data_IF_002928816078
#
_entry.id   IF_002928816078
#
_cell.length_a   1.000
_cell.length_b   1.000
_cell.length_c   1.000
_cell.angle_alpha   90.00
_cell.angle_beta   90.00
_cell.angle_gamma   90.00
#
_symmetry.space_group_name_H-M   'P 1'
#
loop_
_entity.id
_entity.type
_entity.pdbx_description
1 polymer ?
#
# COMPACT_ATOMS: atom_id res chain seq x y z
N UNK A 1 -27.21 4.19 32.66
CA UNK A 1 -26.16 4.60 33.95
C UNK A 1 -24.53 4.44 33.53
N UNK A 2 -24.94 2.97 33.61
CA UNK A 2 -23.48 1.86 32.78
C UNK A 2 -23.43 2.11 31.35
N UNK A 3 -22.17 1.84 30.98
CA UNK A 3 -21.89 1.64 29.56
C UNK A 3 -21.44 0.02 29.26
N UNK A 4 -22.85 -0.91 29.01
CA UNK A 4 -22.06 -2.45 29.31
C UNK A 4 -21.63 -2.51 27.58
N UNK A 5 -20.61 -3.46 27.78
CA UNK A 5 -19.96 -3.55 26.22
C UNK A 5 -20.76 -4.87 26.27
N UNK A 6 -21.36 -4.75 25.31
CA UNK A 6 -21.81 -5.45 24.36
C UNK A 6 -21.61 -6.12 22.88
N UNK A 7 -21.44 -7.36 22.45
CA UNK A 7 -21.04 -7.91 21.15
C UNK A 7 -21.43 -7.69 20.42
N UNK A 8 -20.67 -6.94 19.37
CA UNK A 8 -22.15 -5.71 17.77
C UNK A 8 -22.53 -7.37 16.88
N UNK A 9 -22.54 -8.65 17.17
CA UNK A 9 -22.81 -9.86 16.38
C UNK A 9 -24.40 -10.12 17.34
N UNK A 10 -24.62 -9.71 18.66
CA UNK A 10 -25.62 -10.42 19.31
C UNK A 10 -27.22 -9.57 18.95
N UNK A 11 -27.81 -10.18 19.18
CA UNK A 11 -29.23 -9.51 18.72
C UNK A 11 -29.38 -8.79 17.62
N UNK A 12 -28.42 -8.48 16.91
CA UNK A 12 -28.79 -7.96 15.30
C UNK A 12 -29.66 -8.90 14.13
N UNK A 13 -30.48 -8.35 13.91
CA UNK A 13 -31.33 -8.56 12.57
C UNK A 13 -30.72 -8.93 11.40
N UNK A 14 -31.39 -9.96 10.51
CA UNK A 14 -30.42 -10.64 9.29
C UNK A 14 -29.85 -9.61 8.32
N UNK A 15 -31.01 -8.30 8.09
CA UNK A 15 -30.67 -6.84 6.97
C UNK A 15 -29.30 -6.23 7.57
N UNK A 16 -29.45 -6.42 8.75
CA UNK A 16 -27.84 -5.70 9.49
C UNK A 16 -26.93 -6.64 9.51
N UNK A 17 -26.56 -7.86 9.32
CA UNK A 17 -25.74 -8.49 9.40
C UNK A 17 -25.21 -8.68 7.08
N UNK A 18 -26.05 -8.44 6.59
CA UNK A 18 -26.10 -8.31 5.20
C UNK A 18 -25.36 -7.20 5.39
N UNK A 19 -25.45 -5.92 5.47
CA UNK A 19 -25.13 -4.76 5.43
C UNK A 19 -23.97 -4.74 5.66
N UNK A 20 -22.98 -5.48 6.88
CA UNK A 20 -22.13 -5.37 7.63
C UNK A 20 -21.01 -6.30 6.17
N UNK A 21 -21.77 -7.51 5.82
CA UNK A 21 -20.83 -8.00 5.19
C UNK A 21 -20.59 -7.70 3.89
N UNK A 22 -21.29 -6.89 3.09
CA UNK A 22 -21.64 -6.13 1.86
C UNK A 22 -20.80 -4.78 2.52
N UNK A 23 -20.44 -4.20 3.20
CA UNK A 23 -19.59 -2.91 3.37
C UNK A 23 -18.04 -3.96 3.67
N UNK A 24 -18.01 -5.02 4.00
CA UNK A 24 -17.02 -5.10 4.47
C UNK A 24 -16.50 -5.79 3.07
N UNK A 25 -16.78 -6.43 2.23
CA UNK A 25 -16.96 -6.95 0.84
C UNK A 25 -15.91 -5.65 0.44
N UNK A 26 -16.60 -4.39 0.30
CA UNK A 26 -16.07 -3.24 -0.45
C UNK A 26 -14.77 -2.92 0.06
N UNK A 27 -14.45 -3.06 1.55
CA UNK A 27 -13.40 -2.63 2.07
C UNK A 27 -12.28 -4.00 1.76
N UNK A 28 -12.44 -5.08 1.73
CA UNK A 28 -11.50 -6.08 1.57
C UNK A 28 -11.13 -5.77 -0.25
N UNK A 29 -11.99 -5.17 -1.34
CA UNK A 29 -11.58 -4.90 -2.33
C UNK A 29 -10.69 -3.54 -2.35
N UNK A 30 -11.25 -2.44 -1.68
CA UNK A 30 -10.43 -1.34 -1.56
C UNK A 30 -8.62 -2.05 -1.34
N UNK A 31 -8.63 -2.64 0.17
CA UNK A 31 -7.15 -3.18 0.39
C UNK A 31 -6.34 -3.86 -0.80
N UNK A 32 -7.22 -4.50 -1.52
CA UNK A 32 -6.74 -5.35 -2.71
C UNK A 32 -6.36 -4.45 -3.98
N UNK A 33 -7.16 -3.53 -4.01
CA UNK A 33 -6.90 -2.52 -5.14
C UNK A 33 -5.70 -1.74 -4.36
N UNK A 34 -5.29 -1.15 -3.42
CA UNK A 34 -4.59 0.05 -2.89
C UNK A 34 -3.49 -0.69 -1.63
N UNK A 35 -2.46 -1.03 -1.99
CA UNK A 35 -1.15 -1.07 -1.55
C UNK A 35 -0.11 -0.06 -0.71
N UNK A 36 0.09 0.42 -1.54
CA UNK A 36 0.36 1.96 -1.33
C UNK A 36 -0.24 3.30 -0.85
N UNK A 37 0.54 3.98 -0.21
CA UNK A 37 -0.02 5.40 0.05
C UNK A 37 -0.58 6.35 -1.55
N UNK A 38 0.06 6.06 -2.38
CA UNK A 38 -0.14 6.29 -3.43
C UNK A 38 -1.25 5.76 -4.22
N UNK A 39 -1.53 4.97 -4.08
CA UNK A 39 -2.85 3.95 -4.43
C UNK A 39 -3.80 4.38 -3.50
N UNK A 40 -3.97 4.02 -2.23
CA UNK A 40 -4.99 4.98 -1.49
C UNK A 40 -5.64 5.95 -2.34
N UNK A 41 -4.68 7.01 -1.99
CA UNK A 41 -5.02 8.41 -2.82
C UNK A 41 -5.35 8.37 -4.21
N UNK A 42 -5.12 7.92 -4.96
CA UNK A 42 -5.61 7.69 -5.97
C UNK A 42 -7.03 6.81 -6.19
N UNK A 43 -7.21 5.63 -5.75
CA UNK A 43 -8.33 4.90 -5.83
C UNK A 43 -9.50 5.88 -4.73
N UNK A 44 -9.22 6.53 -4.29
CA UNK A 44 -9.80 7.16 -2.71
C UNK A 44 -10.45 8.49 -3.83
N UNK A 45 -9.58 9.17 -4.66
CA UNK A 45 -10.05 10.42 -5.33
C UNK A 45 -11.03 9.86 -6.29
N UNK A 46 -10.63 9.19 -7.06
CA UNK A 46 -11.84 8.16 -7.82
C UNK A 46 -13.00 8.19 -7.61
N UNK A 47 -12.67 7.53 -6.56
CA UNK A 47 -14.43 7.18 -5.24
C UNK A 47 -14.79 8.76 -5.16
N UNK A 48 -14.21 9.38 -4.49
CA UNK A 48 -14.45 10.98 -4.32
C UNK A 48 -15.16 11.69 -5.47
N UNK A 49 -14.60 11.19 -6.81
CA UNK A 49 -15.28 12.45 -7.96
C UNK A 49 -16.73 11.40 -8.25
N UNK A 50 -16.73 10.37 -8.10
CA UNK A 50 -17.73 9.30 -8.72
C UNK A 50 -19.07 9.74 -7.69
N UNK A 51 -18.92 10.28 -6.16
CA UNK A 51 -19.57 10.55 -5.29
C UNK A 51 -19.85 12.15 -5.28
N UNK A 52 -19.48 12.97 -6.73
CA UNK A 52 -19.75 14.38 -6.85
C UNK A 52 -18.72 15.24 -6.19
N UNK A 53 -17.71 14.51 -5.42
CA UNK A 53 -16.75 15.75 -5.20
C UNK A 53 -15.95 16.42 -6.20
N UNK A 54 -15.56 17.47 -6.59
CA UNK A 54 -14.62 18.63 -7.47
C UNK A 54 -13.37 18.73 -6.50
N UNK A 55 -12.42 18.82 -7.87
CA UNK A 55 -11.21 19.57 -7.67
C UNK A 55 -11.34 20.82 -7.02
N UNK A 56 -11.00 21.03 -5.41
CA UNK A 56 -11.21 22.20 -4.81
C UNK A 56 -10.17 23.67 -5.80
N UNK A 57 -9.42 23.34 -6.35
CA UNK A 57 -8.46 24.42 -6.75
C UNK A 57 -9.46 24.58 -8.37
N UNK A 58 -10.19 23.70 -8.95
CA UNK A 58 -11.33 24.43 -9.65
C UNK A 58 -12.18 25.40 -9.16
N UNK A 59 -12.81 25.53 -8.00
CA UNK A 59 -13.46 26.15 -7.23
C UNK A 59 -12.83 27.39 -6.87
N UNK A 60 -13.75 28.67 -7.46
CA UNK A 60 -13.08 30.20 -6.91
C UNK A 60 -14.03 30.20 -6.00
N UNK A 61 -15.34 29.84 -5.27
CA UNK A 61 -16.17 30.07 -4.01
C UNK A 61 -16.56 29.28 -3.37
N UNK A 62 -16.80 28.81 -2.36
CA UNK A 62 -17.31 27.51 -1.84
C UNK A 62 -18.21 28.24 -1.16
N UNK A 63 -19.44 27.34 -0.75
CA UNK A 63 -21.10 27.40 -0.21
C UNK A 63 -20.99 26.19 -0.08
N UNK A 64 -22.18 26.73 0.92
CA UNK A 64 -22.98 25.46 1.48
C UNK A 64 -23.51 24.23 1.04
N UNK A 65 -22.82 22.91 1.24
CA UNK A 65 -23.05 21.39 0.83
C UNK A 65 -21.91 21.13 -0.90
N UNK A 66 -21.52 22.64 -1.06
CA UNK A 66 -20.07 21.82 -1.87
C UNK A 66 -19.69 20.78 -1.49
N UNK A 67 -18.99 20.10 -2.04
CA UNK A 67 -18.01 18.58 -2.12
C UNK A 67 -17.07 19.13 -2.69
N UNK A 68 -15.75 18.93 -2.44
CA UNK A 68 -14.16 19.11 -2.64
C UNK A 68 -13.40 18.23 -2.24
N UNK A 69 -12.14 18.41 -3.13
CA UNK A 69 -11.52 17.53 -2.52
C UNK A 69 -9.66 18.35 -2.83
N UNK A 70 -8.84 18.19 -1.94
CA UNK A 70 -7.69 18.30 -2.59
C UNK A 70 -6.63 17.30 -2.45
N UNK A 71 -5.85 17.45 -3.65
CA UNK A 71 -4.86 16.21 -3.96
C UNK A 71 -3.28 16.59 -3.81
N UNK A 72 -2.36 16.47 -2.23
CA UNK A 72 -1.51 16.82 -2.23
C UNK A 72 -0.36 15.88 -2.99
N UNK A 73 0.26 15.94 -3.79
CA UNK A 73 1.01 15.16 -4.70
C UNK A 73 1.03 13.64 -4.55
N UNK A 74 -0.10 13.13 -5.26
CA UNK A 74 -0.96 12.05 -4.76
C UNK A 74 -0.63 11.07 -3.34
N UNK A 75 -0.29 11.67 -2.36
CA UNK A 75 0.39 11.13 -1.21
C UNK A 75 -0.83 11.43 -0.24
N UNK A 76 -1.45 12.77 -0.22
CA UNK A 76 -2.54 12.99 0.35
C UNK A 76 -4.03 13.41 0.06
N UNK A 77 -4.83 13.13 0.34
CA UNK A 77 -6.38 13.68 0.08
C UNK A 77 -7.13 14.18 1.35
N UNK A 78 -7.34 15.44 0.81
CA UNK A 78 -8.19 15.99 1.67
C UNK A 78 -10.01 16.09 1.19
N UNK A 79 -10.65 15.21 2.22
CA UNK A 79 -11.83 15.57 1.47
C UNK A 79 -13.11 16.30 2.42
N UNK A 80 -13.58 17.30 2.04
CA UNK A 80 -14.48 18.37 2.70
C UNK A 80 -16.17 18.86 2.04
N UNK A 81 -16.98 18.60 2.86
CA UNK A 81 -17.84 19.12 2.67
C UNK A 81 -18.34 20.41 3.39
N UNK A 82 -18.37 21.34 2.68
CA UNK A 82 -18.90 22.58 3.43
C UNK A 82 -20.03 22.96 4.25
N UNK A 83 -20.02 23.31 5.49
CA UNK A 83 -21.10 23.33 6.30
C UNK A 83 -21.97 24.53 6.05
N UNK A 84 -23.29 24.48 6.92
CA UNK A 84 -23.92 26.05 6.43
C UNK A 84 -23.88 27.13 7.77
N UNK A 85 -22.81 26.64 8.53
CA UNK A 85 -22.12 27.39 9.59
C UNK A 85 -21.04 28.18 9.27
N UNK A 86 -20.48 29.36 9.12
CA UNK A 86 -19.63 30.19 9.00
C UNK A 86 -18.09 29.23 9.58
N UNK A 87 -16.99 28.79 8.76
CA UNK A 87 -15.89 28.09 8.82
C UNK A 87 -14.91 28.43 10.32
N UNK A 88 -15.19 29.94 10.39
CA UNK A 88 -14.76 30.49 11.67
C UNK A 88 -15.22 29.78 13.13
N UNK A 89 -16.56 29.10 12.84
CA UNK A 89 -17.50 28.30 14.40
C UNK A 89 -16.61 27.52 14.30
N UNK A 90 -15.62 26.73 13.35
CA UNK A 90 -15.11 25.51 13.39
C UNK A 90 -15.24 24.65 12.66
N UNK A 91 -14.69 23.28 12.39
CA UNK A 91 -14.87 22.30 11.79
C UNK A 91 -14.63 20.95 12.28
N UNK A 92 -15.09 19.55 11.56
CA UNK A 92 -15.24 18.64 12.57
C UNK A 92 -14.22 18.37 11.32
N UNK A 93 -12.71 17.39 12.13
CA UNK A 93 -11.99 16.79 11.30
C UNK A 93 -11.86 15.26 11.85
N UNK A 94 -11.88 14.39 10.78
CA UNK A 94 -11.39 12.92 11.30
C UNK A 94 -10.15 12.97 9.94
N UNK A 95 -9.09 12.23 10.31
CA UNK A 95 -7.78 12.05 9.86
C UNK A 95 -7.18 11.23 10.53
N UNK A 96 -6.71 10.34 9.47
CA UNK A 96 -6.00 9.05 9.17
C UNK A 96 -4.98 8.73 8.50
N UNK A 97 -4.14 7.88 8.81
CA UNK A 97 -2.77 7.46 7.81
C UNK A 97 -3.35 6.65 6.78
N UNK A 98 -2.53 6.44 5.35
CA UNK A 98 -2.73 5.57 4.50
C UNK A 98 -1.50 5.10 4.37
N UNK A 99 -0.15 5.18 4.59
CA UNK A 99 0.42 4.50 4.93
C UNK A 99 0.96 3.35 5.48
N UNK A 100 1.25 2.29 4.77
CA UNK A 100 1.60 1.17 5.99
C UNK A 100 3.11 0.58 6.20
N UNK A 101 3.33 -0.21 7.30
CA UNK A 101 4.64 -0.52 7.63
C UNK A 101 4.95 -1.76 6.09
N UNK A 102 6.21 -0.98 5.09
CA UNK A 102 6.87 -1.75 4.28
C UNK A 102 8.24 -1.80 3.70
N UNK A 103 8.28 -2.54 2.61
CA UNK A 103 10.15 -2.20 2.41
C UNK A 103 10.33 -1.81 1.22
N UNK A 104 11.37 -0.63 1.38
CA UNK A 104 11.39 0.57 0.10
C UNK A 104 12.18 -0.03 -0.59
N UNK A 105 12.89 0.05 -2.24
CA UNK A 105 14.41 -0.48 -2.31
C UNK A 105 15.28 0.69 -2.18
N UNK A 106 16.58 0.46 -2.32
CA UNK A 106 17.44 1.57 -1.66
C UNK A 106 17.85 2.12 -3.03
N UNK A 107 17.99 3.25 -3.15
CA UNK A 107 18.49 3.62 -4.49
C UNK A 107 19.46 3.16 -5.46
N UNK A 108 20.22 2.45 -4.84
CA UNK A 108 21.08 1.51 -5.67
C UNK A 108 20.72 -0.04 -5.29
N UNK A 109 19.50 -0.39 -5.81
CA UNK A 109 18.96 -1.59 -5.20
C UNK A 109 19.60 -2.89 -5.88
N UNK A 110 19.60 -2.88 -7.25
CA UNK A 110 20.49 -3.88 -8.32
C UNK A 110 21.72 -4.31 -7.86
N UNK A 111 21.42 -5.47 -7.45
CA UNK A 111 23.23 -6.17 -7.73
C UNK A 111 23.00 -7.86 -7.93
N UNK A 112 23.98 -8.41 -8.15
CA UNK A 112 24.68 -9.94 -8.40
C UNK A 112 25.37 -10.13 -7.03
N UNK A 113 24.95 -11.58 -6.57
CA UNK A 113 25.64 -12.49 -5.53
C UNK A 113 25.25 -13.63 -5.66
N UNK A 114 26.37 -14.69 -5.32
CA UNK A 114 25.72 -16.46 -5.84
C UNK A 114 24.92 -16.45 -6.74
N UNK A 115 24.90 -16.08 -7.75
CA UNK A 115 24.39 -16.51 -9.58
C UNK A 115 22.21 -15.77 -9.26
N UNK A 116 22.68 -14.88 -8.66
CA UNK A 116 21.16 -13.93 -8.06
C UNK A 116 21.46 -12.79 -8.70
N UNK A 117 20.28 -12.12 -9.34
CA UNK A 117 19.99 -11.11 -9.30
C UNK A 117 19.20 -10.62 -8.00
N UNK A 118 19.10 -9.77 -7.56
CA UNK A 118 19.08 -9.03 -5.82
C UNK A 118 18.61 -7.71 -6.07
N UNK A 119 17.43 -7.21 -5.50
CA UNK A 119 17.13 -6.07 -4.71
C UNK A 119 17.46 -5.58 -2.91
N UNK A 120 18.25 -4.72 -3.03
CA UNK A 120 18.55 -4.00 -1.47
C UNK A 120 16.94 -3.36 -1.31
N UNK A 121 16.71 -3.67 -0.09
CA UNK A 121 15.54 -2.78 0.54
C UNK A 121 16.24 -2.12 2.03
N UNK A 122 15.26 -1.35 1.93
CA UNK A 122 15.29 -0.60 3.72
C UNK A 122 13.47 -0.81 4.22
N UNK A 123 13.43 -1.05 5.47
CA UNK A 123 12.28 -1.21 6.07
C UNK A 123 12.01 0.32 5.88
N UNK A 124 10.20 0.51 5.77
CA UNK A 124 9.82 1.60 6.44
C UNK A 124 8.54 1.57 7.66
N UNK A 125 9.19 1.89 8.84
CA UNK A 125 7.85 1.82 9.68
C UNK A 125 8.60 0.61 10.82
N UNK A 126 7.61 0.52 11.74
CA UNK A 126 8.35 -0.37 12.48
C UNK A 126 7.91 -1.91 12.16
N UNK A 127 8.85 -2.42 11.49
CA UNK A 127 8.08 -3.89 10.73
C UNK A 127 8.77 -4.91 11.78
N UNK A 128 8.11 -6.50 11.81
CA UNK A 128 8.61 -7.50 12.58
C UNK A 128 8.87 -8.13 11.33
N UNK A 129 10.40 -7.75 11.25
CA UNK A 129 11.37 -8.46 9.94
C UNK A 129 11.30 -9.95 9.58
N UNK A 130 11.23 -10.59 10.40
CA UNK A 130 11.07 -12.51 10.37
C UNK A 130 9.95 -12.53 9.49
N UNK A 131 8.65 -11.64 9.80
CA UNK A 131 7.58 -11.92 9.33
C UNK A 131 7.29 -11.37 7.46
N UNK A 132 8.33 -11.07 7.22
CA UNK A 132 8.53 -11.09 5.72
C UNK A 132 9.70 -11.48 5.03
N UNK A 133 9.79 -12.29 5.81
CA UNK A 133 10.64 -13.94 5.27
C UNK A 133 10.14 -14.57 4.35
N UNK A 134 10.36 -15.42 3.75
CA UNK A 134 9.69 -17.12 2.83
C UNK A 134 8.31 -16.40 2.36
N UNK A 135 8.13 -15.24 2.34
CA UNK A 135 6.51 -15.11 1.80
C UNK A 135 6.79 -14.46 0.70
N UNK A 136 5.65 -14.26 -0.46
CA UNK A 136 5.46 -13.76 -1.98
C UNK A 136 5.14 -12.41 -1.74
N UNK A 137 5.96 -11.63 -2.22
CA UNK A 137 5.74 -10.04 -2.12
C UNK A 137 5.51 -9.16 -3.51
N UNK A 138 4.57 -8.39 -3.53
CA UNK A 138 4.61 -7.56 -4.79
C UNK A 138 5.34 -6.13 -4.90
N UNK A 139 6.11 -6.03 -6.29
CA UNK A 139 6.43 -4.95 -6.32
C UNK A 139 5.10 -3.46 -7.08
N UNK A 140 5.49 -2.76 -6.23
CA UNK A 140 4.39 -1.61 -6.25
C UNK A 140 5.01 -0.10 -6.23
N UNK A 141 5.19 0.77 -7.08
CA UNK A 141 5.47 2.40 -7.20
C UNK A 141 5.78 3.16 -8.39
N UNK A 142 6.05 3.73 -8.15
CA UNK A 142 6.61 5.01 -9.74
C UNK A 142 8.04 5.18 -9.66
N UNK A 143 8.69 5.00 -10.86
CA UNK A 143 9.99 5.82 -11.53
C UNK A 143 9.42 6.89 -12.11
N UNK A 144 10.08 7.80 -12.03
CA UNK A 144 10.87 9.10 -13.08
C UNK A 144 11.80 8.96 -13.90
N UNK A 145 11.80 8.62 -15.17
CA UNK A 145 12.21 8.59 -15.63
C UNK A 145 13.34 10.05 -16.34
N UNK A 146 14.07 10.03 -17.21
CA UNK A 146 15.06 11.34 -16.93
C UNK A 146 13.87 12.52 -17.95
N UNK A 147 13.51 11.97 -18.86
CA UNK A 147 12.17 12.61 -19.33
C UNK A 147 11.64 13.46 -18.69
N UNK A 148 10.90 12.94 -17.52
CA UNK A 148 10.20 13.40 -16.53
C UNK A 148 8.78 12.81 -16.75
N UNK A 149 8.92 11.35 -17.37
CA UNK A 149 7.54 10.91 -17.63
C UNK A 149 7.65 9.98 -16.11
N UNK A 150 6.65 9.67 -15.69
CA UNK A 150 6.33 8.89 -14.88
C UNK A 150 5.80 7.43 -15.09
N UNK A 151 6.36 6.02 -14.73
CA UNK A 151 6.13 4.97 -14.75
C UNK A 151 5.59 4.36 -13.59
N UNK A 152 3.94 3.92 -13.55
CA UNK A 152 3.72 3.10 -12.48
C UNK A 152 3.81 1.61 -12.67
N UNK A 153 4.66 1.08 -11.66
CA UNK A 153 5.17 -0.91 -11.40
C UNK A 153 4.32 -0.65 -10.53
N UNK A 154 3.57 -2.00 -11.01
CA UNK A 154 2.60 -3.27 -10.04
C UNK A 154 3.15 -4.39 -10.69
N UNK A 155 3.90 -5.63 -10.16
CA UNK A 155 4.03 -6.94 -10.19
C UNK A 155 3.65 -7.39 -9.19
N UNK A 156 3.38 -8.75 -9.16
CA UNK A 156 3.07 -10.00 -8.65
C UNK A 156 1.58 -9.75 -7.90
N UNK A 157 0.36 -8.75 -8.37
CA UNK A 157 -0.86 -8.60 -8.16
C UNK A 157 -1.56 -9.54 -8.84
N UNK A 158 -1.62 -9.64 -10.29
CA UNK A 158 -1.81 -10.55 -11.34
C UNK A 158 -1.54 -12.12 -10.84
N UNK A 159 -2.58 -12.87 -10.95
CA UNK A 159 -1.91 -14.11 -10.55
C UNK A 159 -0.98 -15.16 -11.70
N UNK A 160 -0.91 -14.29 -12.79
CA UNK A 160 -0.45 -14.75 -14.03
C UNK A 160 1.40 -13.94 -13.64
N UNK A 161 1.11 -13.03 -12.62
CA UNK A 161 2.81 -11.81 -12.86
C UNK A 161 3.66 -13.12 -11.77
N UNK A 162 4.66 -12.82 -11.80
CA UNK A 162 6.13 -13.31 -10.84
C UNK A 162 5.72 -12.82 -9.36
N UNK A 163 6.20 -13.30 -8.32
CA UNK A 163 6.23 -12.47 -7.40
C UNK A 163 7.53 -12.64 -6.30
N UNK A 164 8.42 -12.11 -5.67
CA UNK A 164 9.25 -11.84 -5.40
C UNK A 164 9.64 -12.54 -3.92
N UNK A 165 10.27 -12.79 -3.71
CA UNK A 165 10.71 -13.59 -1.60
C UNK A 165 11.73 -12.79 -1.54
N UNK A 166 12.01 -12.83 -0.11
CA UNK A 166 13.26 -12.64 0.65
C UNK A 166 13.30 -14.17 1.13
N UNK A 167 14.82 -14.93 1.01
CA UNK A 167 14.83 -16.18 1.70
C UNK A 167 15.19 -16.16 3.34
N UNK A 168 14.75 -16.90 3.74
CA UNK A 168 15.41 -17.21 5.38
C UNK A 168 16.10 -18.47 5.07
N UNK A 169 16.55 -18.93 6.12
CA UNK A 169 17.54 -19.53 6.38
C UNK A 169 16.86 -20.83 6.90
N UNK A 170 16.94 -22.31 6.26
CA UNK A 170 16.10 -23.68 6.50
C UNK A 170 16.59 -24.19 7.94
N UNK A 171 15.68 -24.17 8.34
CA UNK A 171 15.80 -24.98 10.17
C UNK A 171 16.67 -25.57 10.22
N UNK A 172 17.43 -26.74 9.43
CA UNK A 172 18.21 -27.68 9.86
C UNK A 172 19.73 -26.62 9.99
N UNK A 173 19.54 -25.54 9.77
CA UNK A 173 20.97 -24.79 10.04
C UNK A 173 20.84 -23.54 10.73
N UNK A 174 19.33 -23.21 11.06
CA UNK A 174 19.28 -21.89 11.63
C UNK A 174 19.71 -22.23 13.13
N UNK A 175 20.14 -23.30 13.77
CA UNK A 175 20.43 -23.39 15.22
C UNK A 175 22.19 -22.91 15.19
N UNK A 176 22.66 -22.84 13.95
CA UNK A 176 23.88 -22.28 14.48
C UNK A 176 24.20 -20.43 13.68
N UNK A 177 22.89 -20.06 13.30
CA UNK A 177 23.06 -18.74 12.91
C UNK A 177 21.89 -18.00 13.47
N UNK A 178 21.04 -18.32 13.48
CA UNK A 178 19.42 -17.27 13.84
C UNK A 178 19.15 -17.82 15.31
N UNK A 179 19.06 -18.88 15.89
CA UNK A 179 18.52 -19.42 17.07
C UNK A 179 18.38 -18.76 18.18
N UNK A 180 19.45 -18.01 18.21
CA UNK A 180 20.03 -17.43 19.39
C UNK A 180 19.61 -16.18 19.43
N UNK A 181 19.39 -15.47 18.06
CA UNK A 181 19.17 -14.20 17.94
C UNK A 181 17.45 -13.57 18.68
N UNK A 182 17.94 -12.80 19.11
CA UNK A 182 16.54 -11.81 19.72
C UNK A 182 15.79 -11.91 18.50
N UNK A 183 14.41 -11.64 18.78
CA UNK A 183 13.47 -11.39 17.82
C UNK A 183 13.34 -10.55 16.83
N UNK A 184 14.09 -8.98 17.14
CA UNK A 184 14.30 -8.20 16.25
C UNK A 184 15.36 -8.09 15.64
N UNK A 185 16.51 -9.41 15.95
CA UNK A 185 17.37 -9.81 15.26
C UNK A 185 17.81 -10.85 14.44
N UNK A 186 16.22 -11.86 14.54
CA UNK A 186 16.22 -13.16 13.86
C UNK A 186 16.76 -13.06 12.77
N UNK A 187 16.24 -11.99 11.63
CA UNK A 187 16.49 -11.89 10.24
C UNK A 187 16.67 -10.07 10.56
N UNK A 188 18.04 -10.13 10.35
CA UNK A 188 18.23 -8.27 10.05
C UNK A 188 18.16 -7.76 8.83
N UNK A 189 18.00 -6.11 9.06
CA UNK A 189 17.53 -4.97 7.77
C UNK A 189 18.51 -5.43 6.71
N UNK A 190 19.70 -5.33 6.84
CA UNK A 190 20.26 -5.81 5.45
C UNK A 190 20.62 -7.20 5.12
N UNK A 191 19.84 -8.20 5.56
CA UNK A 191 19.46 -9.77 5.19
C UNK A 191 18.23 -9.31 4.42
N UNK A 192 17.14 -8.38 4.36
CA UNK A 192 16.29 -8.23 3.82
C UNK A 192 15.89 -8.30 2.14
N UNK A 193 16.93 -8.51 1.69
CA UNK A 193 16.93 -8.50 0.01
C UNK A 193 16.45 -9.31 -0.77
N UNK A 194 15.23 -9.01 -1.21
CA UNK A 194 14.37 -10.28 -2.44
C UNK A 194 15.33 -10.79 -3.46
N UNK A 195 14.90 -11.77 -4.31
CA UNK A 195 15.47 -12.75 -5.39
C UNK A 195 14.76 -11.69 -6.46
N UNK A 196 15.32 -11.45 -7.33
CA UNK A 196 14.57 -10.71 -9.23
C UNK A 196 14.71 -11.72 -9.76
N UNK A 197 15.99 -13.04 -9.72
CA UNK A 197 16.20 -13.41 -10.90
C UNK A 197 17.59 -14.65 -10.64
N UNK A 198 17.49 -15.41 -11.80
CA UNK A 198 18.25 -16.45 -11.57
C UNK A 198 19.09 -16.93 -13.35
N UNK A 199 18.59 -16.01 -14.05
CA UNK A 199 19.31 -16.63 -15.17
C UNK A 199 19.96 -16.08 -16.11
N UNK A 200 21.33 -15.87 -16.33
CA UNK A 200 22.08 -14.96 -17.18
C UNK A 200 22.00 -14.74 -18.73
N UNK A 201 22.26 -13.56 -18.55
CA UNK A 201 22.63 -13.70 -20.36
C UNK A 201 23.42 -14.32 -20.77
N UNK A 202 23.18 -14.82 -22.18
CA UNK A 202 24.08 -15.85 -22.93
C UNK A 202 24.97 -15.19 -23.56
N UNK A 203 24.52 -13.68 -23.48
CA UNK A 203 25.86 -12.66 -24.35
C UNK A 203 27.47 -12.64 -24.26
N UNK A 204 27.99 -13.32 -25.20
CA UNK A 204 29.62 -13.69 -24.98
C UNK A 204 30.27 -12.00 -24.81
N UNK A 205 30.29 -11.22 -24.05
CA UNK A 205 30.91 -10.22 -23.69
C UNK A 205 32.27 -10.54 -22.87
N UNK A 206 33.71 -10.27 -23.55
CA UNK A 206 34.94 -10.91 -22.61
C UNK A 206 34.97 -10.03 -21.41
N UNK A 207 34.34 -9.01 -21.36
CA UNK A 207 34.92 -8.10 -19.94
C UNK A 207 33.49 -7.87 -18.77
N UNK A 208 32.13 -8.22 -18.91
CA UNK A 208 30.86 -8.38 -18.32
C UNK A 208 31.22 -9.57 -17.26
N UNK A 209 30.63 -9.21 -15.90
CA UNK A 209 30.96 -9.42 -15.02
C UNK A 209 29.51 -9.76 -13.96
N UNK A 210 28.30 -8.98 -14.44
CA UNK A 210 27.59 -9.08 -13.70
C UNK A 210 26.39 -9.66 -14.69
N UNK A 211 26.15 -10.72 -15.14
CA UNK A 211 25.23 -11.33 -16.09
C UNK A 211 23.34 -11.69 -15.84
N UNK A 212 24.01 -11.95 -14.36
CA UNK A 212 22.04 -11.99 -14.24
C UNK A 212 21.51 -10.52 -13.55
N UNK A 213 22.38 -9.82 -13.10
CA UNK A 213 22.28 -8.37 -12.86
C UNK A 213 21.77 -7.75 -14.46
N UNK A 214 22.27 -7.67 -15.76
CA UNK A 214 22.35 -7.48 -16.50
C UNK A 214 21.06 -7.92 -17.32
N UNK A 215 20.52 -9.61 -17.20
CA UNK A 215 19.34 -10.13 -17.18
C UNK A 215 18.34 -8.67 -17.01
N UNK A 216 18.25 -8.59 -16.12
CA UNK A 216 17.48 -8.18 -15.54
C UNK A 216 17.42 -6.17 -15.86
N UNK A 217 17.95 -5.96 -15.84
CA UNK A 217 18.25 -4.49 -16.77
C UNK A 217 17.34 -4.89 -17.86
N UNK A 218 18.43 -5.73 -18.47
CA UNK A 218 17.61 -5.83 -19.89
C UNK A 218 15.75 -5.65 -19.85
N UNK A 219 15.53 -6.86 -19.14
CA UNK A 219 14.23 -6.63 -19.15
C UNK A 219 13.44 -5.70 -18.44
N UNK A 220 13.99 -4.74 -17.60
CA UNK A 220 13.00 -3.61 -17.47
C UNK A 220 13.56 -2.57 -17.97
N UNK A 221 14.16 -2.53 -19.04
CA UNK A 221 14.58 -1.57 -20.10
C UNK A 221 13.53 -2.15 -21.29
N UNK A 222 13.49 -3.68 -21.62
CA UNK A 222 12.72 -4.04 -22.82
C UNK A 222 10.82 -3.80 -22.49
N UNK A 223 10.49 -3.80 -21.20
CA UNK A 223 9.38 -3.72 -20.62
C UNK A 223 8.82 -2.18 -20.57
N UNK A 224 9.47 -1.62 -19.81
CA UNK A 224 9.62 -0.10 -19.06
C UNK A 224 10.39 0.73 -19.57
N UNK A 225 11.49 1.04 -20.20
CA UNK A 225 12.64 1.78 -20.59
C UNK A 225 13.07 2.26 -19.79
N UNK A 226 13.01 1.73 -18.10
CA UNK A 226 13.87 1.66 -17.22
C UNK A 226 15.28 1.23 -17.29
N UNK A 227 16.27 2.25 -17.36
CA UNK A 227 17.51 2.01 -16.95
C UNK A 227 17.99 2.09 -15.43
N UNK A 228 19.72 1.72 -15.32
CA UNK A 228 19.90 1.77 -13.41
C UNK A 228 19.75 2.82 -13.15
N UNK A 229 19.81 3.90 -13.49
CA UNK A 229 20.27 5.18 -13.09
C UNK A 229 18.79 5.92 -12.37
N UNK A 230 17.74 4.83 -13.25
CA UNK A 230 16.12 5.59 -13.11
C UNK A 230 16.12 4.97 -11.54
N UNK A 231 16.47 4.34 -11.15
CA UNK A 231 16.27 3.60 -9.62
C UNK A 231 16.39 4.93 -7.91
N UNK A 232 17.03 5.78 -8.99
CA UNK A 232 17.58 6.72 -7.83
C UNK A 232 16.42 8.08 -7.86
N UNK A 233 15.75 8.21 -8.88
CA UNK A 233 14.39 8.72 -8.46
C UNK A 233 13.47 7.76 -8.94
N UNK A 234 13.19 6.60 -8.00
CA UNK A 234 12.30 6.01 -8.16
C UNK A 234 11.90 5.97 -6.67
N UNK A 235 10.48 5.17 -6.63
CA UNK A 235 9.92 4.87 -5.21
C UNK A 235 9.01 4.19 -5.41
N UNK A 236 9.80 2.81 -5.02
CA UNK A 236 9.79 1.28 -5.22
C UNK A 236 9.07 0.79 -3.98
N UNK A 237 8.25 -0.28 -3.69
CA UNK A 237 7.56 -0.70 -2.39
C UNK A 237 7.65 -2.39 -2.77
N UNK A 238 8.04 -3.13 -1.76
CA UNK A 238 7.31 -4.52 -1.80
C UNK A 238 6.54 -4.44 -0.25
N UNK A 239 5.35 -5.16 -0.75
CA UNK A 239 4.44 -5.31 0.02
C UNK A 239 3.91 -7.05 0.50
N UNK A 240 3.15 -7.45 0.82
CA UNK A 240 2.58 -8.73 0.68
C UNK A 240 1.70 -8.80 -0.22
N UNK A 241 2.10 -9.91 -1.22
CA UNK A 241 1.35 -10.41 -2.53
C UNK A 241 -0.19 -11.06 -2.31
N UNK A 242 -0.11 -10.96 -1.06
CA UNK A 242 -1.67 -11.88 -0.80
C UNK A 242 -3.21 -10.97 -0.57
N UNK A 243 -4.07 -11.60 -1.13
CA UNK A 243 -5.16 -10.64 -1.13
C UNK A 243 -6.32 -10.91 0.17
N UNK A 244 -6.92 -9.75 0.43
CA UNK A 244 -7.42 -10.21 1.43
C UNK A 244 -8.85 -11.26 1.62
N UNK A 245 -9.00 -11.60 2.52
CA UNK A 245 -9.93 -12.99 2.53
C UNK A 245 -10.20 -13.14 4.27
N UNK A 246 -11.62 -13.66 4.33
CA UNK A 246 -12.41 -13.96 5.50
C UNK A 246 -11.51 -15.03 6.76
N UNK A 247 -11.77 -14.76 7.55
CA UNK A 247 -10.55 -15.47 8.87
C UNK A 247 -11.90 -16.09 9.53
N UNK A 248 -11.56 -17.37 9.77
CA UNK A 248 -12.62 -18.28 10.60
C UNK A 248 -13.24 -19.05 9.51
N UNK A 249 -14.27 -20.45 10.49
CA UNK A 249 -15.56 -20.81 9.46
C UNK A 249 -16.76 -20.09 9.68
N UNK A 250 -16.82 -19.10 10.29
CA UNK A 250 -17.71 -18.38 10.34
C UNK A 250 -17.59 -17.12 9.37
N UNK A 251 -16.67 -16.95 8.74
CA UNK A 251 -15.77 -15.78 8.41
C UNK A 251 -16.13 -14.43 8.64
N UNK A 252 -16.41 -14.01 10.36
CA UNK A 252 -16.52 -12.85 11.15
C UNK A 252 -15.36 -11.95 11.02
N UNK A 253 -14.03 -12.40 10.34
CA UNK A 253 -12.61 -11.47 10.65
C UNK A 253 -12.49 -11.16 9.12
N UNK A 254 -12.03 -10.33 8.62
CA UNK A 254 -11.58 -9.69 7.83
C UNK A 254 -9.93 -9.78 7.75
N UNK A 255 -9.20 -10.75 7.16
CA UNK A 255 -7.16 -10.37 6.81
C UNK A 255 -6.74 -10.43 6.00
N UNK A 256 -5.95 -9.19 5.90
CA UNK A 256 -5.28 -8.61 5.06
C UNK A 256 -3.80 -8.00 5.01
N UNK A 257 -3.38 -7.49 4.56
CA UNK A 257 -2.22 -6.37 4.90
C UNK A 257 -2.54 -4.77 4.77
N UNK A 258 -2.10 -4.07 5.36
CA UNK A 258 -2.43 -2.84 5.57
C UNK A 258 -3.54 -2.19 6.13
N UNK A 259 -4.37 -3.01 7.24
CA UNK A 259 -5.29 -2.56 8.00
C UNK A 259 -4.84 -1.60 8.82
N UNK A 260 -3.62 -1.26 9.26
CA UNK A 260 -3.71 -0.40 10.30
C UNK A 260 -3.43 1.28 9.58
N UNK A 261 -4.73 1.72 10.38
CA UNK A 261 -5.17 2.95 10.11
C UNK A 261 -6.22 3.21 8.42
N UNK A 262 -5.44 2.25 7.49
CA UNK A 262 -6.00 2.33 6.32
C UNK A 262 -7.82 1.55 6.88
N UNK A 263 -8.02 1.18 7.62
CA UNK A 263 -9.50 0.56 7.82
C UNK A 263 -10.19 1.82 8.34
N UNK A 264 -9.35 2.65 9.63
CA UNK A 264 -10.13 4.11 9.76
C UNK A 264 -10.29 5.33 8.46
N UNK A 265 -9.20 5.27 7.95
CA UNK A 265 -9.56 6.10 6.48
C UNK A 265 -10.46 5.32 5.32
N UNK A 266 -10.53 4.33 5.34
CA UNK A 266 -11.80 3.71 4.10
C UNK A 266 -12.49 3.99 4.94
N UNK A 267 -13.31 3.68 6.24
CA UNK A 267 -14.64 4.05 6.91
C UNK A 267 -14.79 5.84 6.76
N UNK A 268 -13.99 6.44 7.50
CA UNK A 268 -13.93 8.07 7.48
C UNK A 268 -14.20 8.84 6.22
N UNK A 269 -13.56 7.40 5.11
CA UNK A 269 -14.17 8.11 3.30
C UNK A 269 -15.12 7.79 3.58
N UNK A 270 -15.78 6.26 3.47
CA UNK A 270 -17.09 6.02 3.09
C UNK A 270 -18.12 6.96 3.46
N UNK A 271 -17.97 7.39 5.19
CA UNK A 271 -18.97 8.23 5.55
C UNK A 271 -19.06 9.91 5.10
N UNK A 272 -18.23 10.03 4.47
CA UNK A 272 -18.62 11.81 3.63
C UNK A 272 -19.24 11.36 2.75
N UNK A 273 -18.84 10.03 2.20
CA UNK A 273 -19.79 9.76 1.06
C UNK A 273 -21.50 9.64 1.30
N UNK A 274 -21.54 8.79 2.20
CA UNK A 274 -22.89 8.60 2.77
C UNK A 274 -23.58 10.29 3.50
N UNK A 275 -22.93 10.84 3.68
CA UNK A 275 -23.44 11.93 4.09
C UNK A 275 -24.48 12.91 2.89
N UNK A 276 -25.81 12.70 3.21
CA UNK A 276 -26.88 13.28 2.57
C UNK A 276 -27.30 14.41 2.72
N UNK A 277 -27.13 14.95 3.78
CA UNK A 277 -27.83 16.30 3.91
C UNK A 277 -26.29 17.15 4.21
N UNK A 278 -27.00 18.83 3.78
CA UNK A 278 -25.74 19.80 4.06
C UNK A 278 -25.62 19.68 6.18
N UNK A 279 -24.25 19.42 6.35
CA UNK A 279 -23.71 19.13 7.54
C UNK A 279 -23.99 21.17 8.12
N UNK A 280 -24.16 20.63 9.32
CA UNK A 280 -24.17 22.20 10.26
C UNK A 280 -22.63 22.59 10.30
N UNK A 281 -21.90 21.78 10.94
CA UNK A 281 -20.29 22.71 10.30
C UNK A 281 -19.74 21.98 9.28
N UNK A 282 -18.89 22.63 8.64
CA UNK A 282 -17.81 22.13 7.59
C UNK A 282 -17.73 20.21 8.00
N UNK A 283 -17.35 19.51 7.44
CA UNK A 283 -16.75 17.76 7.71
C UNK A 283 -16.03 18.03 7.14
N UNK A 284 -14.22 17.51 7.57
CA UNK A 284 -13.25 17.39 6.46
C UNK A 284 -12.89 15.74 7.05
N UNK A 285 -12.46 15.22 6.31
CA UNK A 285 -12.05 14.19 6.40
C UNK A 285 -10.51 13.82 5.71
N UNK A 286 -8.82 13.86 6.36
CA UNK A 286 -7.91 13.94 6.13
C UNK A 286 -7.04 12.37 5.71
N UNK A 287 -7.30 11.62 4.08
CA UNK A 287 -6.03 10.93 4.46
C UNK A 287 -4.72 11.16 3.80
N UNK A 288 -4.18 10.91 4.77
CA UNK A 288 -2.61 11.61 5.03
C UNK A 288 -1.67 10.50 4.67
#
# INVERSE_FOLDING_TARGET
>A
MFYKRENGWKNIEESIKKNIIDFSEGYKNFLDLAKTEREVITHSQKMAEANGFVNAESVEILKAGDKVFYNNRGKNLILAIIGKEDILKGANFVVSHVDSPRLDLKQNPLYEDVDFALLKTHYYGGIKKYQWASRALSLHGVVALKDGRLIDIVVGEDPSDPVFVIPDLLPHLDKYVQRDRKSNEVLKGEEMNIIVGSTPTTMKDGEMKEYFKYTILKKLNDDYGIIEEDFISAELQLVPAEKARDIGFDRAIVGAYGHDDRICGYTSMISMFDLKEIPRRTSICYLA
#
